data_IF_630368562754
#
_entry.id   IF_630368562754
#
_cell.length_a   1.000
_cell.length_b   1.000
_cell.length_c   1.000
_cell.angle_alpha   90.00
_cell.angle_beta   90.00
_cell.angle_gamma   90.00
#
_symmetry.space_group_name_H-M   'P 1'
#
loop_
_entity.id
_entity.type
_entity.pdbx_description
1 polymer ?
#
# COMPACT_ATOMS: atom_id res chain seq x y z
N UNK A 1 2.13 -7.25 17.99
CA UNK A 1 2.73 -7.44 16.36
C UNK A 1 1.52 -7.02 15.27
N UNK A 2 0.58 -7.77 15.06
CA UNK A 2 -0.45 -7.87 14.22
C UNK A 2 -0.45 -6.40 13.93
N UNK A 3 -1.27 -5.72 14.63
CA UNK A 3 -1.54 -4.33 14.68
C UNK A 3 -0.24 -3.32 13.96
N UNK A 4 0.80 -3.17 14.79
CA UNK A 4 1.47 -2.79 13.82
C UNK A 4 1.87 -3.42 12.65
N UNK A 5 2.17 -4.51 12.05
CA UNK A 5 2.67 -4.90 10.58
C UNK A 5 1.24 -4.52 9.87
N UNK A 6 0.22 -4.47 10.16
CA UNK A 6 -1.19 -3.57 9.43
C UNK A 6 -0.92 -2.42 8.84
N UNK A 7 -0.36 -1.39 10.12
CA UNK A 7 -0.11 -0.04 10.26
C UNK A 7 1.52 0.35 9.55
N UNK A 8 2.42 -0.44 9.16
CA UNK A 8 3.51 -0.40 8.45
C UNK A 8 3.26 -0.84 6.82
N UNK A 9 1.94 -1.93 6.87
CA UNK A 9 1.40 -2.09 5.82
C UNK A 9 0.85 -1.03 4.73
N UNK A 10 -0.35 -0.30 6.13
CA UNK A 10 -0.66 0.36 5.51
C UNK A 10 -0.27 1.92 4.73
N UNK A 11 1.03 2.02 5.26
CA UNK A 11 1.51 3.16 5.16
C UNK A 11 2.38 2.89 3.75
N UNK A 12 2.76 1.30 3.86
CA UNK A 12 3.76 1.45 2.23
C UNK A 12 2.24 1.27 1.55
N UNK A 13 1.48 0.55 1.36
CA UNK A 13 0.79 0.56 0.44
C UNK A 13 0.03 2.01 -0.24
N UNK A 14 0.23 2.97 1.04
CA UNK A 14 -0.54 4.43 0.17
C UNK A 14 0.69 5.04 -0.48
N UNK A 15 1.52 5.10 -0.16
CA UNK A 15 3.19 5.45 -0.95
C UNK A 15 3.00 4.99 -2.38
N UNK A 16 2.58 3.49 -2.22
CA UNK A 16 3.21 2.71 -3.43
C UNK A 16 2.01 2.86 -4.66
N UNK A 17 0.71 2.72 -3.83
CA UNK A 17 -0.27 3.32 -4.42
C UNK A 17 -0.39 4.70 -5.33
N UNK A 18 0.60 5.58 -4.82
CA UNK A 18 0.54 7.11 -4.99
C UNK A 18 1.78 6.85 -5.76
N UNK A 19 2.43 5.93 -6.19
CA UNK A 19 3.55 6.00 -6.98
C UNK A 19 2.98 5.82 -8.52
N UNK A 20 2.42 4.50 -8.30
CA UNK A 20 1.64 3.90 -9.18
C UNK A 20 0.71 4.94 -10.53
N UNK A 21 0.08 5.75 -9.32
CA UNK A 21 -0.52 6.30 -9.91
C UNK A 21 -0.32 7.97 -10.67
N UNK A 22 0.96 8.42 -9.87
CA UNK A 22 1.46 9.78 -10.64
C UNK A 22 2.37 8.97 -12.32
N UNK A 23 2.72 7.40 -11.95
CA UNK A 23 3.54 6.61 -13.43
C UNK A 23 2.62 6.42 -14.16
N UNK A 24 1.45 6.43 -13.86
CA UNK A 24 -0.01 6.30 -15.25
C UNK A 24 -0.45 7.60 -15.24
N UNK A 25 -0.22 8.33 -14.68
CA UNK A 25 -0.79 10.24 -15.00
C UNK A 25 0.54 10.71 -16.01
N UNK A 26 1.85 10.47 -15.34
CA UNK A 26 2.38 11.18 -16.71
C UNK A 26 2.67 10.10 -17.71
N UNK A 27 2.59 8.72 -17.87
CA UNK A 27 2.38 8.07 -18.73
C UNK A 27 1.03 8.07 -19.85
N UNK A 28 0.05 8.48 -19.58
CA UNK A 28 -1.24 8.96 -20.18
C UNK A 28 -1.38 10.12 -20.55
N UNK A 29 -0.84 10.93 -20.23
CA UNK A 29 -0.96 12.37 -20.61
C UNK A 29 -2.17 12.67 -20.15
N UNK A 30 -2.87 11.87 -18.58
CA UNK A 30 -4.01 12.07 -18.09
C UNK A 30 -4.35 12.31 -16.70
N UNK A 31 -4.87 14.01 -16.80
CA UNK A 31 -4.69 14.32 -15.16
C UNK A 31 -5.78 13.04 -13.87
N UNK A 32 -5.40 12.04 -13.69
CA UNK A 32 -5.54 11.23 -12.43
C UNK A 32 -5.34 11.46 -10.96
N UNK A 33 -4.69 12.56 -11.10
CA UNK A 33 -4.12 12.97 -10.08
C UNK A 33 -5.16 13.64 -8.79
N UNK A 34 -6.01 13.95 -9.31
CA UNK A 34 -7.82 14.08 -8.77
C UNK A 34 -8.09 13.28 -7.66
N UNK A 35 -7.70 11.71 -8.40
CA UNK A 35 -8.14 10.98 -7.48
C UNK A 35 -7.24 9.83 -6.68
N UNK A 36 -6.16 10.53 -6.65
CA UNK A 36 -4.79 10.21 -5.46
C UNK A 36 -5.04 9.90 -4.46
N UNK A 37 -5.62 10.97 -3.79
CA UNK A 37 -6.20 10.33 -2.41
C UNK A 37 -6.58 9.12 -2.18
N UNK A 38 -8.11 8.64 -3.18
CA UNK A 38 -8.98 7.73 -2.68
C UNK A 38 -7.96 6.77 -3.01
N UNK A 39 -7.45 6.47 -4.79
CA UNK A 39 -6.14 5.42 -4.58
C UNK A 39 -5.32 5.03 -3.90
N UNK A 40 -4.53 5.82 -3.25
CA UNK A 40 -3.84 5.62 -2.12
C UNK A 40 -4.58 5.10 -0.73
N UNK A 41 -5.41 5.09 -0.78
CA UNK A 41 -6.05 4.84 0.52
C UNK A 41 -6.54 3.30 0.50
N UNK A 42 -7.32 2.97 -0.88
CA UNK A 42 -7.68 1.68 -1.44
C UNK A 42 -5.92 0.90 -1.31
N UNK A 43 -5.32 1.12 -2.12
CA UNK A 43 -3.56 0.75 -1.84
C UNK A 43 -3.54 0.54 -0.25
N UNK A 44 -3.45 1.07 0.34
CA UNK A 44 -3.06 0.94 1.74
C UNK A 44 -3.77 0.48 2.44
N UNK A 45 -5.56 0.46 2.84
CA UNK A 45 -6.51 -0.69 3.17
C UNK A 45 -6.01 -2.55 2.45
N UNK A 46 -6.00 -2.26 1.46
CA UNK A 46 -5.57 -3.64 1.03
C UNK A 46 -3.90 -3.93 1.28
N UNK A 47 -3.13 -3.26 1.05
CA UNK A 47 -1.58 -3.84 2.12
C UNK A 47 -1.63 -3.85 3.60
N UNK A 48 -2.61 -3.03 3.99
CA UNK A 48 -3.05 -3.98 5.04
C UNK A 48 -3.38 -4.90 5.66
N UNK A 49 -4.54 -5.13 5.04
CA UNK A 49 -5.22 -6.55 5.10
C UNK A 49 -4.40 -7.55 4.72
N UNK A 50 -3.71 -7.97 4.02
CA UNK A 50 -2.69 -8.41 3.21
C UNK A 50 -1.43 -8.55 5.31
N UNK A 51 -0.73 -7.44 5.18
CA UNK A 51 0.07 -7.78 6.27
C UNK A 51 -0.64 -8.46 7.33
N UNK A 52 -1.87 -7.85 7.56
CA UNK A 52 -2.10 -8.43 8.94
C UNK A 52 -2.97 -10.32 8.69
N UNK A 53 -2.89 -10.20 7.89
CA UNK A 53 -3.44 -11.87 7.47
C UNK A 53 -2.01 -12.79 7.15
N UNK A 54 -1.00 -12.22 6.77
CA UNK A 54 -0.10 -12.85 6.52
C UNK A 54 0.34 -13.64 8.15
N UNK A 55 0.43 -14.96 7.91
CA UNK A 55 0.80 -15.83 8.97
C UNK A 55 1.68 -15.17 9.22
N UNK A 56 2.89 -15.25 10.78
CA UNK A 56 3.87 -14.73 11.57
C UNK A 56 4.87 -15.82 11.17
N UNK A 57 5.43 -15.87 10.14
CA UNK A 57 6.70 -16.51 9.93
C UNK A 57 7.54 -16.53 10.79
N UNK A 58 7.34 -17.65 12.11
CA UNK A 58 8.47 -17.44 13.06
C UNK A 58 9.53 -18.26 12.21
N UNK A 59 10.61 -17.99 11.76
CA UNK A 59 11.88 -17.96 11.11
C UNK A 59 12.96 -17.44 12.72
N UNK A 60 12.81 -17.83 13.88
CA UNK A 60 14.24 -17.70 14.61
C UNK A 60 14.99 -18.54 13.68
N UNK A 61 15.84 -17.68 13.56
CA UNK A 61 17.58 -18.12 13.19
C UNK A 61 18.06 -19.00 13.04
N UNK A 62 17.90 -19.82 12.28
CA UNK A 62 19.23 -20.96 12.48
C UNK A 62 20.84 -20.75 11.94
#
# INVERSE_FOLDING_TARGET
MKITLAFIGYIVGIFIGIIILAMITAASNQDFTKNSFVFGNICGIICAIIGYSLPKNKNPSK
#
